data_IF_788403172900
#
_entry.id   IF_788403172900
#
_cell.length_a   1.000
_cell.length_b   1.000
_cell.length_c   1.000
_cell.angle_alpha   90.00
_cell.angle_beta   90.00
_cell.angle_gamma   90.00
#
_symmetry.space_group_name_H-M   'P 1'
#
loop_
_entity.id
_entity.type
_entity.pdbx_description
1 polymer ?
#
# COMPACT_ATOMS: atom_id res chain seq x y z
N UNK A 1 -7.44 17.30 30.48
CA UNK A 1 -7.33 18.30 29.63
C UNK A 1 -7.82 17.44 28.03
N UNK A 2 -8.79 17.60 27.33
CA UNK A 2 -9.12 16.60 26.60
C UNK A 2 -7.59 16.79 25.32
N UNK A 3 -7.73 15.34 24.73
CA UNK A 3 -6.29 14.77 23.95
C UNK A 3 -7.11 15.23 22.50
N UNK A 4 -6.01 15.36 21.70
CA UNK A 4 -6.27 15.76 20.54
C UNK A 4 -5.92 14.85 19.76
N UNK A 5 -5.77 13.74 19.09
CA UNK A 5 -5.06 13.13 18.20
C UNK A 5 -5.64 12.96 16.17
N UNK A 6 -4.57 13.43 15.63
CA UNK A 6 -5.16 14.20 13.89
C UNK A 6 -4.82 12.92 13.19
N UNK A 7 -5.90 12.26 12.13
CA UNK A 7 -5.44 11.45 10.92
C UNK A 7 -5.31 12.48 9.64
N UNK A 8 -3.85 12.64 8.92
CA UNK A 8 -4.19 13.11 7.84
C UNK A 8 -4.22 12.15 6.72
N UNK A 9 -4.82 11.80 5.77
CA UNK A 9 -4.94 11.27 4.80
C UNK A 9 -5.33 11.87 3.32
N UNK A 10 -4.17 11.33 2.11
CA UNK A 10 -4.25 12.18 0.79
C UNK A 10 -5.33 11.43 -0.03
N UNK A 11 -6.03 11.97 -0.28
CA UNK A 11 -7.13 12.42 -1.00
C UNK A 11 -7.14 11.90 -2.43
N UNK A 12 -7.37 10.32 -2.52
CA UNK A 12 -7.40 9.83 -3.79
C UNK A 12 -5.29 9.55 -4.29
N UNK A 13 -4.74 9.29 -3.38
CA UNK A 13 -3.58 9.76 -3.56
C UNK A 13 -2.96 9.65 -4.89
N UNK A 14 -2.70 8.39 -5.18
CA UNK A 14 -2.17 7.83 -6.50
C UNK A 14 -2.98 8.62 -7.89
N UNK A 15 -4.29 8.63 -7.61
CA UNK A 15 -4.77 9.22 -8.76
C UNK A 15 -4.81 11.02 -8.80
N UNK A 16 -4.42 11.32 -7.54
CA UNK A 16 -4.03 12.46 -7.42
C UNK A 16 -2.83 12.88 -8.21
N UNK A 17 -1.74 12.44 -7.83
CA UNK A 17 -0.30 12.72 -8.23
C UNK A 17 -0.38 12.61 -9.38
N UNK A 18 -1.11 11.56 -10.75
CA UNK A 18 -1.46 11.80 -11.80
C UNK A 18 -1.72 12.96 -11.93
N UNK A 19 -2.94 13.34 -11.85
CA UNK A 19 -3.86 14.27 -12.25
C UNK A 19 -3.01 15.92 -12.14
N UNK A 20 -2.13 15.86 -11.26
CA UNK A 20 -1.51 16.85 -10.81
C UNK A 20 -0.36 16.75 -11.90
N UNK A 21 0.56 15.72 -11.83
CA UNK A 21 1.59 15.88 -12.94
C UNK A 21 1.05 15.93 -14.65
N UNK A 22 -0.08 15.46 -14.58
CA UNK A 22 -1.02 15.56 -16.21
C UNK A 22 -2.05 15.82 -15.93
N UNK A 23 -2.03 17.61 -16.67
CA UNK A 23 -3.10 18.58 -16.26
C UNK A 23 -4.16 18.18 -16.60
N UNK A 24 -4.47 17.35 -18.46
CA UNK A 24 -5.69 16.83 -19.23
C UNK A 24 -6.25 15.43 -18.30
N UNK A 25 -5.79 15.27 -17.11
CA UNK A 25 -6.53 14.09 -16.82
C UNK A 25 -7.44 14.58 -15.22
N UNK A 26 -7.45 16.46 -15.11
CA UNK A 26 -8.11 16.87 -14.17
C UNK A 26 -9.76 16.68 -14.30
N UNK A 27 -10.23 16.50 -13.73
CA UNK A 27 -11.67 15.87 -13.76
C UNK A 27 -12.25 15.03 -14.58
N UNK A 28 -11.15 13.80 -14.69
CA UNK A 28 -12.06 12.94 -15.50
C UNK A 28 -11.49 11.64 -14.70
N UNK A 29 -12.24 10.59 -15.17
CA UNK A 29 -12.06 9.14 -14.24
C UNK A 29 -10.81 8.32 -14.22
N UNK A 30 -9.80 8.39 -13.67
CA UNK A 30 -8.34 8.03 -13.75
C UNK A 30 -8.43 6.90 -12.51
N UNK A 31 -7.96 5.74 -12.97
CA UNK A 31 -7.64 4.44 -12.45
C UNK A 31 -6.16 4.88 -12.52
N UNK A 32 -5.35 4.23 -11.31
CA UNK A 32 -3.84 3.52 -11.15
C UNK A 32 -4.04 2.34 -11.43
N UNK A 33 -3.40 1.67 -11.87
CA UNK A 33 -2.72 0.06 -11.69
C UNK A 33 -2.46 -0.75 -12.81
N UNK A 34 -2.10 -1.96 -12.58
CA UNK A 34 -1.12 -2.29 -13.87
C UNK A 34 -2.44 -3.09 -14.75
N UNK A 35 -2.19 -3.36 -16.24
CA UNK A 35 -3.09 -3.36 -17.01
C UNK A 35 -3.00 -5.13 -17.07
N UNK A 36 -1.97 -5.31 -16.80
CA UNK A 36 -1.99 -7.00 -17.29
C UNK A 36 -3.27 -7.80 -16.66
N UNK A 37 -3.62 -9.25 -17.11
CA UNK A 37 -4.66 -9.91 -16.66
C UNK A 37 -5.06 -9.82 -15.51
N UNK A 38 -4.27 -10.10 -14.21
CA UNK A 38 -4.16 -10.24 -12.99
C UNK A 38 -4.41 -8.82 -12.28
N UNK A 39 -4.25 -7.42 -12.89
CA UNK A 39 -3.65 -6.53 -12.19
C UNK A 39 -4.90 -6.13 -11.09
N UNK A 40 -4.93 -5.48 -10.37
CA UNK A 40 -5.99 -4.82 -9.33
C UNK A 40 -5.64 -2.66 -9.47
N UNK A 41 -6.87 -2.25 -9.10
CA UNK A 41 -6.57 -1.34 -9.29
C UNK A 41 -5.91 -0.33 -7.69
N UNK A 42 -4.36 -0.12 -8.06
CA UNK A 42 -4.05 1.00 -7.22
C UNK A 42 -4.64 1.94 -6.56
N UNK A 43 -5.12 2.47 -7.45
CA UNK A 43 -5.59 4.31 -6.81
C UNK A 43 -7.02 4.42 -7.56
N UNK A 44 -7.82 4.95 -7.34
CA UNK A 44 -8.76 5.51 -8.27
C UNK A 44 -9.05 7.09 -8.20
N UNK A 45 -9.62 7.72 -8.85
CA UNK A 45 -10.01 8.79 -8.42
C UNK A 45 -11.10 8.93 -8.55
N UNK A 46 -11.87 10.10 -7.37
CA UNK A 46 -13.34 10.36 -7.44
C UNK A 46 -14.25 10.56 -8.11
N UNK A 47 -13.75 11.04 -9.25
CA UNK A 47 -14.80 10.15 -10.69
C UNK A 47 -14.39 9.22 -10.95
N UNK A 48 -13.84 8.69 -10.71
CA UNK A 48 -13.99 6.91 -11.06
C UNK A 48 -14.71 6.24 -10.16
N UNK A 49 -14.52 6.14 -8.46
CA UNK A 49 -15.61 6.07 -7.84
C UNK A 49 -16.43 6.40 -7.92
N UNK A 50 -16.93 7.49 -8.22
CA UNK A 50 -18.67 7.96 -8.47
C UNK A 50 -18.88 6.88 -9.89
N UNK A 51 -18.09 6.17 -10.41
CA UNK A 51 -18.80 5.33 -11.38
C UNK A 51 -18.51 3.91 -11.04
N UNK A 52 -18.09 3.93 -9.55
CA UNK A 52 -18.11 2.06 -9.15
C UNK A 52 -16.81 1.77 -8.71
N UNK A 53 -15.80 2.35 -9.56
CA UNK A 53 -14.61 1.56 -9.38
C UNK A 53 -13.72 1.79 -8.23
N UNK A 54 -12.92 0.79 -7.30
CA UNK A 54 -12.24 0.75 -6.12
C UNK A 54 -11.34 0.38 -6.35
N UNK A 55 -10.32 0.67 -5.21
CA UNK A 55 -9.04 0.32 -4.67
C UNK A 55 -9.00 -1.26 -4.90
N UNK A 56 -8.27 -2.22 -5.02
CA UNK A 56 -8.10 -3.50 -4.58
C UNK A 56 -9.01 -4.22 -6.10
N UNK A 57 -9.93 -3.48 -6.82
CA UNK A 57 -11.02 -3.83 -7.73
C UNK A 57 -9.97 -4.75 -9.00
N UNK A 58 -10.26 -5.98 -9.34
CA UNK A 58 -9.54 -6.70 -10.95
C UNK A 58 -9.66 -5.53 -11.62
N UNK A 59 -8.70 -4.73 -12.34
CA UNK A 59 -8.35 -3.87 -13.54
C UNK A 59 -9.71 -4.23 -14.97
N UNK A 60 -9.95 -5.42 -14.79
CA UNK A 60 -10.68 -5.47 -15.72
C UNK A 60 -12.64 -5.14 -15.51
N UNK A 61 -12.57 -5.12 -14.30
CA UNK A 61 -13.79 -4.61 -14.18
C UNK A 61 -13.90 -3.45 -13.61
N UNK A 62 -12.79 -2.73 -13.01
CA UNK A 62 -12.89 -1.42 -13.16
C UNK A 62 -12.54 -0.65 -14.77
N UNK A 63 -12.01 -1.23 -15.26
CA UNK A 63 -11.99 -0.59 -17.11
C UNK A 63 -13.59 -0.89 -17.05
N UNK A 64 -14.14 -1.69 -17.46
CA UNK A 64 -15.91 -1.60 -17.74
C UNK A 64 -16.51 -0.89 -16.67
N UNK A 65 -16.16 -0.45 -15.83
CA UNK A 65 -17.52 0.63 -15.15
C UNK A 65 -16.83 2.15 -15.65
N UNK A 66 -15.90 2.63 -15.84
CA UNK A 66 -15.19 3.47 -15.88
C UNK A 66 -15.44 3.65 -17.92
N UNK A 67 -15.58 2.71 -18.63
CA UNK A 67 -16.05 2.76 -19.52
C UNK A 67 -14.98 3.38 -20.51
N UNK A 68 -15.59 4.43 -22.03
CA UNK A 68 -14.81 5.05 -22.88
C UNK A 68 -13.80 6.81 -22.43
N UNK A 69 -14.97 7.01 -21.70
CA UNK A 69 -14.39 8.23 -20.62
C UNK A 69 -13.33 8.21 -19.54
N UNK A 70 -13.21 7.07 -18.87
CA UNK A 70 -12.32 6.52 -18.03
C UNK A 70 -10.88 6.65 -18.59
N UNK A 71 -9.48 6.81 -18.41
CA UNK A 71 -7.89 6.84 -18.30
C UNK A 71 -7.46 5.53 -17.48
N UNK A 72 -7.19 4.91 -17.81
CA UNK A 72 -6.13 3.60 -17.33
C UNK A 72 -4.64 4.04 -16.93
N UNK A 73 -3.81 4.25 -16.31
CA UNK A 73 -2.66 4.69 -15.99
C UNK A 73 -1.68 3.54 -15.33
N UNK A 74 -0.27 3.52 -15.61
CA UNK A 74 0.57 2.88 -14.98
C UNK A 74 1.16 3.43 -13.64
N UNK A 75 1.32 2.51 -12.51
CA UNK A 75 1.76 3.54 -11.40
C UNK A 75 3.26 3.49 -11.46
N UNK A 76 3.46 5.13 -11.20
CA UNK A 76 4.77 5.75 -11.09
C UNK A 76 5.40 6.03 -9.86
N UNK A 77 5.56 4.71 -8.93
CA UNK A 77 6.26 4.74 -7.43
C UNK A 77 7.27 5.99 -7.59
N UNK A 78 8.12 5.74 -8.09
CA UNK A 78 9.16 7.59 -7.81
C UNK A 78 8.21 8.78 -7.40
N UNK A 79 7.51 8.96 -8.05
CA UNK A 79 6.59 10.29 -7.93
C UNK A 79 5.98 10.10 -6.83
N UNK A 80 4.94 9.14 -6.97
CA UNK A 80 4.52 9.02 -5.49
C UNK A 80 5.08 9.27 -4.26
N UNK A 81 6.61 8.38 -4.45
CA UNK A 81 7.37 8.58 -3.36
C UNK A 81 7.83 9.88 -2.95
N UNK A 82 8.35 10.26 -3.95
CA UNK A 82 8.74 11.98 -3.53
C UNK A 82 7.68 13.03 -3.20
N UNK A 83 6.63 12.99 -3.66
CA UNK A 83 5.15 13.54 -3.58
C UNK A 83 4.84 13.25 -1.78
N UNK A 84 4.96 12.49 -1.51
CA UNK A 84 4.60 11.13 -0.24
C UNK A 84 5.87 11.97 0.60
N UNK A 85 6.79 12.40 0.42
CA UNK A 85 8.06 12.72 1.39
C UNK A 85 8.33 14.18 1.69
N UNK A 86 7.22 14.89 0.48
CA UNK A 86 7.06 16.07 1.04
C UNK A 86 6.08 16.58 2.22
N UNK A 87 4.65 15.89 1.92
CA UNK A 87 3.91 15.87 2.61
C UNK A 87 4.17 15.70 4.20
N UNK A 88 4.93 14.22 4.37
CA UNK A 88 5.48 13.55 5.40
C UNK A 88 6.18 14.79 6.42
N UNK A 89 6.72 15.56 5.75
CA UNK A 89 7.51 16.10 6.19
C UNK A 89 6.73 17.93 6.64
N UNK A 90 6.05 17.89 5.79
CA UNK A 90 5.09 19.30 6.49
C UNK A 90 4.29 18.91 7.71
N UNK A 91 3.97 17.63 7.24
CA UNK A 91 2.77 16.70 8.62
C UNK A 91 4.08 16.64 9.67
N UNK A 92 5.15 16.64 9.74
CA UNK A 92 6.42 16.37 10.71
C UNK A 92 6.38 17.54 11.61
N UNK A 93 6.73 18.33 10.28
CA UNK A 93 7.23 19.89 10.89
C UNK A 93 5.79 20.73 12.03
N UNK A 94 4.74 20.55 11.45
CA UNK A 94 3.67 20.85 12.14
C UNK A 94 2.94 19.65 13.08
N UNK A 95 3.07 19.06 13.41
CA UNK A 95 2.49 18.03 14.21
C UNK A 95 3.49 17.15 15.24
N UNK A 96 4.64 17.65 15.00
CA UNK A 96 6.04 16.98 15.87
C UNK A 96 6.37 15.51 15.92
N UNK A 97 5.48 14.65 16.57
CA UNK A 97 5.67 13.20 16.72
C UNK A 97 4.89 13.16 15.46
N UNK A 98 5.10 12.64 13.89
CA UNK A 98 4.46 11.57 12.89
C UNK A 98 4.81 10.09 13.50
N UNK A 99 3.25 9.35 13.46
CA UNK A 99 3.13 8.27 13.05
C UNK A 99 2.65 7.67 11.70
N UNK A 100 4.11 7.61 10.60
CA UNK A 100 3.03 7.26 9.65
C UNK A 100 2.92 5.89 8.77
N UNK A 101 1.63 5.49 8.78
CA UNK A 101 0.93 4.27 8.84
C UNK A 101 1.57 3.85 7.01
N UNK A 102 1.23 4.48 5.91
CA UNK A 102 1.42 4.39 4.73
C UNK A 102 1.69 5.51 3.62
N UNK A 103 2.29 6.00 2.59
CA UNK A 103 2.62 7.03 1.91
C UNK A 103 1.89 8.14 1.90
N UNK A 104 0.29 7.52 1.90
CA UNK A 104 -0.50 8.93 2.11
C UNK A 104 -1.41 8.79 3.25
N UNK A 105 -1.12 8.21 4.20
CA UNK A 105 -1.62 8.76 6.01
C UNK A 105 -0.49 8.34 6.85
N UNK A 106 -0.64 9.55 7.82
CA UNK A 106 -0.84 9.30 9.12
C UNK A 106 -1.11 9.72 10.30
N UNK A 107 -0.56 9.49 11.72
CA UNK A 107 -1.36 10.28 12.52
C UNK A 107 -0.15 11.13 13.54
N UNK A 108 -0.37 12.02 13.83
CA UNK A 108 -0.06 13.35 15.14
C UNK A 108 -0.89 13.51 15.66
N UNK A 109 0.17 14.10 16.80
CA UNK A 109 -0.71 14.87 18.13
C UNK A 109 0.01 15.87 18.96
N UNK A 110 -0.31 17.15 18.19
CA UNK A 110 0.17 18.19 18.43
C UNK A 110 0.16 18.69 20.21
N UNK A 111 1.19 19.15 20.92
CA UNK A 111 0.51 19.19 22.51
C UNK A 111 0.22 20.66 22.38
N UNK A 112 0.08 21.72 21.60
CA UNK A 112 -0.51 22.95 21.60
C UNK A 112 -2.02 23.15 21.30
N UNK A 113 -2.75 21.63 20.86
CA UNK A 113 -3.90 21.33 20.68
C UNK A 113 -4.57 21.02 22.28
N UNK A 114 -3.71 20.17 23.05
CA UNK A 114 -3.98 19.58 24.19
C UNK A 114 -4.89 20.67 25.00
N UNK A 115 -6.18 20.05 24.83
CA UNK A 115 -7.29 21.01 25.90
C UNK A 115 -7.85 22.43 24.72
N UNK A 116 -6.98 22.28 23.38
CA UNK A 116 -8.26 23.35 22.43
C UNK A 116 -9.92 22.89 22.39
N UNK A 117 -10.42 23.98 22.21
CA UNK A 117 -11.59 24.12 21.26
C UNK A 117 -11.96 22.97 20.55
N UNK A 118 -12.68 22.58 19.56
CA UNK A 118 -13.30 22.06 18.00
C UNK A 118 -13.05 23.30 17.00
N UNK A 119 -13.34 24.57 17.12
CA UNK A 119 -12.97 25.38 16.37
C UNK A 119 -11.75 25.63 16.32
N UNK A 120 -10.74 25.63 17.58
CA UNK A 120 -9.19 25.75 17.17
C UNK A 120 -8.70 24.72 16.64
N UNK A 121 -9.26 23.39 16.47
CA UNK A 121 -8.40 22.50 16.09
C UNK A 121 -8.98 22.34 14.95
N UNK A 122 -10.36 22.87 14.49
CA UNK A 122 -10.40 22.69 13.17
C UNK A 122 -9.64 24.05 12.26
N UNK A 123 -9.80 24.92 12.96
CA UNK A 123 -8.75 26.23 11.79
C UNK A 123 -7.57 25.40 12.11
N UNK A 124 -6.58 24.66 12.86
CA UNK A 124 -5.28 24.10 12.62
C UNK A 124 -5.12 23.03 11.45
N UNK A 125 -6.09 22.60 11.42
CA UNK A 125 -6.43 21.41 10.48
C UNK A 125 -6.38 21.89 9.28
N UNK A 126 -7.49 22.73 8.97
CA UNK A 126 -7.15 24.26 7.66
C UNK A 126 -6.17 24.44 7.43
N UNK A 127 -5.09 25.28 8.06
CA UNK A 127 -3.99 25.88 8.19
C UNK A 127 -2.76 24.65 8.04
N UNK A 128 -3.09 23.59 8.18
CA UNK A 128 -2.40 22.56 7.98
C UNK A 128 -2.44 22.30 6.40
N UNK A 129 -3.67 21.55 5.90
CA UNK A 129 -4.34 21.40 4.62
C UNK A 129 -4.12 21.87 3.87
N UNK A 130 -4.08 23.46 3.79
CA UNK A 130 -3.79 24.71 3.36
C UNK A 130 -2.14 24.81 3.16
N UNK A 131 -1.08 24.36 3.77
CA UNK A 131 -0.05 24.24 3.93
C UNK A 131 0.59 23.40 2.75
N UNK A 132 -0.07 22.11 3.00
CA UNK A 132 -0.12 20.92 1.83
C UNK A 132 -0.12 21.53 0.42
N UNK A 133 -1.87 22.21 0.32
CA UNK A 133 -2.05 22.52 -0.95
C UNK A 133 -0.66 23.43 -1.92
N UNK A 134 -0.40 24.28 -0.67
CA UNK A 134 -0.18 25.49 -1.94
C UNK A 134 1.50 24.74 -2.01
N UNK A 135 1.96 23.85 -0.89
CA UNK A 135 3.62 23.14 -1.37
C UNK A 135 3.83 22.67 -2.11
N UNK A 136 2.30 21.43 -2.03
CA UNK A 136 2.90 19.73 -2.72
C UNK A 136 1.94 20.16 -3.94
N UNK A 137 0.52 20.50 -4.16
CA UNK A 137 -0.54 20.67 -4.58
C UNK A 137 -1.42 19.40 -4.67
N UNK A 138 -1.74 18.87 -3.39
CA UNK A 138 -2.64 18.01 -3.13
C UNK A 138 -3.38 18.02 -2.08
N UNK A 139 -4.80 17.62 -2.46
CA UNK A 139 -5.34 18.10 -1.17
C UNK A 139 -5.37 16.91 -0.19
N UNK A 140 -6.00 17.12 0.77
CA UNK A 140 -6.03 15.51 2.16
C UNK A 140 -6.89 16.41 3.12
N UNK A 141 -7.45 15.01 3.30
CA UNK A 141 -8.89 15.07 4.27
C UNK A 141 -8.29 14.78 5.67
N UNK A 142 -8.76 15.61 7.06
CA UNK A 142 -8.05 15.60 8.26
C UNK A 142 -9.28 14.92 9.54
N UNK A 143 -9.05 13.87 10.08
CA UNK A 143 -10.03 13.93 11.19
C UNK A 143 -9.15 13.99 12.49
N UNK A 144 -9.87 14.64 13.37
CA UNK A 144 -9.52 14.39 14.75
C UNK A 144 -10.47 14.10 16.10
N UNK A 145 -10.04 13.25 17.21
CA UNK A 145 -10.48 12.96 17.96
C UNK A 145 -9.90 12.43 19.06
N UNK A 146 -10.27 12.04 20.43
CA UNK A 146 -9.52 11.51 21.29
C UNK A 146 -9.25 10.70 21.40
N UNK A 147 -8.39 10.23 20.21
CA UNK A 147 -7.23 8.66 20.11
C UNK A 147 -7.67 8.16 18.75
N UNK A 148 -6.90 7.54 18.31
CA UNK A 148 -6.02 7.53 16.50
C UNK A 148 -7.44 6.40 15.97
N UNK A 149 -8.14 5.64 16.79
CA UNK A 149 -9.39 5.36 16.01
C UNK A 149 -10.33 6.08 15.67
N UNK A 150 -10.54 7.61 16.35
CA UNK A 150 -11.86 8.30 16.26
C UNK A 150 -11.44 9.16 15.13
N UNK A 151 -9.59 9.50 15.37
CA UNK A 151 -9.09 10.45 14.27
C UNK A 151 -9.08 9.75 12.91
N UNK A 152 -8.68 8.48 12.94
CA UNK A 152 -9.09 8.04 11.41
C UNK A 152 -10.68 7.98 10.76
N UNK A 153 -11.40 7.39 11.61
CA UNK A 153 -13.29 7.80 11.34
C UNK A 153 -12.81 8.52 11.07
N UNK A 154 -13.10 9.87 11.46
CA UNK A 154 -13.01 11.17 11.62
C UNK A 154 -12.49 11.61 9.87
N UNK A 155 -11.64 11.08 9.70
CA UNK A 155 -10.95 11.76 8.32
C UNK A 155 -11.77 10.94 7.27
N UNK A 156 -12.14 9.68 7.66
CA UNK A 156 -12.72 8.81 6.39
C UNK A 156 -14.31 9.70 6.35
N UNK A 157 -15.00 9.62 7.68
CA UNK A 157 -15.99 10.92 7.50
C UNK A 157 -15.98 12.25 6.73
N UNK A 158 -14.75 13.15 6.81
CA UNK A 158 -14.13 13.94 6.01
C UNK A 158 -14.12 14.41 4.67
N UNK A 159 -14.24 13.11 4.36
CA UNK A 159 -13.08 12.89 2.46
C UNK A 159 -14.70 13.44 1.71
N UNK A 160 -14.12 13.81 0.50
CA UNK A 160 -13.09 14.32 0.21
C UNK A 160 -12.59 16.14 0.28
N UNK A 161 -11.43 16.21 0.40
CA UNK A 161 -11.12 17.62 0.74
C UNK A 161 -11.51 18.32 2.11
N UNK A 162 -11.57 17.86 3.13
CA UNK A 162 -12.65 18.19 4.26
C UNK A 162 -11.89 17.98 5.93
N UNK A 163 -12.38 18.78 7.01
CA UNK A 163 -12.15 18.49 7.94
C UNK A 163 -13.08 18.19 8.82
N UNK A 164 -13.19 16.51 9.70
CA UNK A 164 -13.84 16.51 10.39
C UNK A 164 -13.35 16.22 12.26
N UNK A 165 -13.88 16.69 13.27
CA UNK A 165 -13.48 16.93 14.63
C UNK A 165 -14.30 16.63 14.93
N UNK A 166 -13.94 15.10 15.69
CA UNK A 166 -15.35 14.48 16.63
C UNK A 166 -14.99 14.76 18.28
N UNK A 167 -15.64 15.36 18.80
CA UNK A 167 -15.65 15.66 20.28
C UNK A 167 -15.88 14.37 21.14
N UNK A 168 -15.40 14.27 22.34
CA UNK A 168 -15.92 13.17 23.00
C UNK A 168 -17.08 13.16 23.29
N UNK A 169 -17.81 14.28 23.65
CA UNK A 169 -18.86 14.20 24.04
C UNK A 169 -20.12 13.25 23.12
N UNK A 170 -19.59 13.36 21.43
CA UNK A 170 -20.16 13.56 20.40
C UNK A 170 -20.10 11.83 19.74
N UNK A 171 -19.13 11.25 20.70
CA UNK A 171 -18.94 9.69 20.25
C UNK A 171 -20.09 9.09 19.83
N UNK A 172 -20.91 8.89 21.32
CA UNK A 172 -21.81 8.24 21.25
C UNK A 172 -22.98 8.28 19.78
N UNK A 173 -23.10 9.69 19.36
CA UNK A 173 -24.28 10.05 18.85
C UNK A 173 -23.55 9.56 17.29
N UNK A 174 -22.41 9.95 16.95
CA UNK A 174 -21.64 10.18 15.44
C UNK A 174 -21.07 8.47 15.16
N UNK A 175 -20.44 7.75 16.53
CA UNK A 175 -19.58 6.56 16.12
C UNK A 175 -20.72 5.33 16.32
N UNK A 176 -21.80 5.03 17.16
CA UNK A 176 -22.67 3.97 17.33
C UNK A 176 -23.39 3.81 16.58
N UNK A 177 -23.77 4.84 15.06
CA UNK A 177 -24.73 4.04 14.45
C UNK A 177 -24.29 3.93 13.18
N UNK A 178 -22.10 3.61 13.00
CA UNK A 178 -21.40 3.18 11.98
C UNK A 178 -21.89 1.73 12.22
N UNK A 179 -21.57 1.07 11.17
CA UNK A 179 -21.53 -0.46 10.94
C UNK A 179 -19.69 -0.31 11.67
N UNK A 180 -20.43 -1.75 12.28
CA UNK A 180 -19.16 -2.05 13.20
C UNK A 180 -17.63 -2.53 11.94
N UNK A 181 -17.58 -2.82 10.73
CA UNK A 181 -16.48 -2.82 10.08
C UNK A 181 -15.94 -1.33 10.07
N UNK A 182 -15.91 -0.32 10.16
CA UNK A 182 -15.42 0.82 10.05
C UNK A 182 -14.88 0.97 11.27
N UNK A 183 -14.62 0.01 12.34
CA UNK A 183 -14.02 0.19 13.78
C UNK A 183 -12.12 -0.39 12.55
N UNK A 184 -11.30 0.49 12.86
CA UNK A 184 -9.98 0.00 12.49
C UNK A 184 -9.59 -1.20 13.00
N UNK A 185 -9.02 -2.28 12.49
CA UNK A 185 -9.12 -3.99 13.10
C UNK A 185 -10.05 -4.54 12.63
N UNK A 186 -11.63 -3.79 12.54
CA UNK A 186 -12.43 -5.49 12.17
C UNK A 186 -12.84 -5.74 10.69
N UNK A 187 -11.78 -6.65 9.94
CA UNK A 187 -12.03 -6.98 8.74
C UNK A 187 -13.15 -7.95 8.43
N UNK A 188 -13.04 -8.27 7.27
CA UNK A 188 -14.04 -9.44 6.95
C UNK A 188 -14.70 -10.46 7.77
N UNK A 189 -13.18 -10.93 7.94
CA UNK A 189 -13.53 -12.12 9.25
C UNK A 189 -14.31 -11.91 10.36
N UNK A 190 -13.58 -10.92 11.07
CA UNK A 190 -14.15 -10.35 12.07
C UNK A 190 -15.23 -10.02 12.57
N UNK A 191 -16.09 -9.31 11.49
CA UNK A 191 -17.22 -8.65 10.82
C UNK A 191 -18.13 -9.56 10.92
N UNK A 192 -17.91 -11.27 10.15
CA UNK A 192 -19.05 -12.14 10.28
C UNK A 192 -18.78 -12.58 11.52
N UNK A 193 -18.01 -12.87 12.24
CA UNK A 193 -17.88 -13.49 13.22
C UNK A 193 -19.03 -12.93 14.67
N UNK A 194 -18.52 -11.06 14.38
CA UNK A 194 -20.21 -10.02 15.12
C UNK A 194 -21.11 -10.25 14.55
N UNK A 195 -21.89 -10.59 13.32
CA UNK A 195 -22.71 -10.73 12.59
C UNK A 195 -23.75 -12.19 12.97
N UNK A 196 -23.02 -13.00 13.43
CA UNK A 196 -23.47 -14.42 14.16
C UNK A 196 -23.89 -13.98 15.40
N UNK A 197 -23.12 -12.94 16.15
CA UNK A 197 -23.84 -12.89 17.33
C UNK A 197 -25.10 -11.41 17.36
N UNK A 198 -25.36 -10.70 16.29
CA UNK A 198 -26.22 -9.81 15.64
C UNK A 198 -25.87 -8.35 16.11
N UNK A 199 -24.57 -8.27 15.77
CA UNK A 199 -23.72 -6.76 16.28
C UNK A 199 -23.21 -6.60 14.60
N UNK A 200 -24.51 -5.42 14.24
CA UNK A 200 -24.13 -5.06 12.84
C UNK A 200 -23.14 -3.40 13.41
N UNK A 201 -23.29 -2.53 14.35
CA UNK A 201 -23.02 -1.39 14.49
C UNK A 201 -21.71 -0.97 15.69
N UNK A 202 -21.51 -0.44 15.62
CA UNK A 202 -20.19 -0.12 16.66
C UNK A 202 -20.99 0.20 18.05
N UNK A 203 -22.25 0.49 18.38
CA UNK A 203 -23.13 0.60 19.44
C UNK A 203 -23.25 -0.96 20.14
N UNK A 204 -23.41 -1.76 18.90
CA UNK A 204 -24.14 -2.65 19.05
C UNK A 204 -22.37 -3.91 20.02
N UNK A 205 -21.38 -3.55 19.40
CA UNK A 205 -20.38 -4.01 19.93
C UNK A 205 -20.07 -3.37 21.15
N UNK A 206 -19.87 -2.37 21.44
CA UNK A 206 -19.86 -1.47 22.79
C UNK A 206 -20.49 -1.85 23.80
N UNK A 207 -22.24 -2.53 23.66
CA UNK A 207 -23.17 -2.93 24.17
C UNK A 207 -22.84 -4.13 24.76
N UNK A 208 -21.84 -5.27 23.96
CA UNK A 208 -21.28 -6.38 24.53
C UNK A 208 -20.85 -6.46 26.04
N UNK A 209 -20.78 -7.48 26.85
CA UNK A 209 -19.92 -7.64 28.16
C UNK A 209 -18.63 -8.37 27.40
N UNK A 210 -17.58 -7.23 27.96
CA UNK A 210 -16.13 -7.72 27.96
C UNK A 210 -15.99 -9.24 27.47
N UNK A 211 -16.30 -10.30 28.02
CA UNK A 211 -16.60 -11.82 27.70
C UNK A 211 -16.87 -12.06 26.66
N UNK A 212 -18.06 -11.68 26.28
CA UNK A 212 -18.94 -12.02 24.83
C UNK A 212 -17.40 -10.97 23.86
N UNK A 213 -17.03 -10.22 23.65
CA UNK A 213 -16.47 -9.57 22.67
C UNK A 213 -14.85 -10.59 22.68
N UNK A 214 -14.60 -11.15 24.15
CA UNK A 214 -13.61 -11.93 24.16
C UNK A 214 -13.61 -13.65 23.77
N UNK A 215 -14.81 -13.63 23.55
CA UNK A 215 -15.57 -15.18 23.33
C UNK A 215 -15.45 -15.05 22.04
N UNK A 216 -15.93 -14.12 21.20
CA UNK A 216 -16.07 -14.28 19.97
C UNK A 216 -14.59 -14.10 19.23
N UNK A 217 -13.99 -13.03 19.60
CA UNK A 217 -13.52 -12.12 18.80
C UNK A 217 -11.85 -12.69 19.14
N UNK A 218 -11.46 -13.61 19.90
CA UNK A 218 -10.18 -14.03 21.14
C UNK A 218 -10.00 -12.55 21.96
N UNK A 219 -9.20 -13.50 22.89
CA UNK A 219 -8.97 -12.48 24.14
C UNK A 219 -8.68 -11.06 24.03
N UNK A 220 -7.44 -11.08 22.93
CA UNK A 220 -6.71 -9.46 22.93
C UNK A 220 -7.46 -9.13 21.93
N UNK A 221 -7.73 -9.25 20.96
CA UNK A 221 -8.24 -8.82 19.92
C UNK A 221 -9.66 -8.12 20.14
N UNK A 222 -10.57 -8.89 21.15
CA UNK A 222 -12.18 -9.05 21.14
C UNK A 222 -11.42 -7.63 22.20
N UNK A 223 -10.91 -7.80 23.37
CA UNK A 223 -11.20 -7.12 24.78
C UNK A 223 -10.43 -5.00 23.71
N UNK A 224 -9.24 -5.50 22.83
CA UNK A 224 -9.41 -3.69 22.40
C UNK A 224 -9.99 -3.56 21.30
N UNK A 225 -10.73 -4.17 20.41
CA UNK A 225 -11.86 -3.67 19.25
C UNK A 225 -13.19 -3.23 20.82
N UNK A 226 -13.44 -3.94 21.84
CA UNK A 226 -14.62 -3.69 22.33
C UNK A 226 -14.02 -2.17 22.92
N UNK A 227 -13.31 -2.21 23.75
CA UNK A 227 -12.31 -1.02 23.81
C UNK A 227 -12.43 0.37 23.59
N UNK A 228 -12.26 0.23 22.31
CA UNK A 228 -12.28 1.14 21.01
C UNK A 228 -13.61 1.32 20.68
N UNK A 229 -14.48 0.78 20.89
CA UNK A 229 -16.16 0.71 20.14
C UNK A 229 -16.75 1.70 21.20
N UNK A 230 -16.16 2.05 22.53
CA UNK A 230 -16.89 2.50 23.46
C UNK A 230 -16.28 4.13 23.88
N UNK A 231 -15.20 4.13 22.55
CA UNK A 231 -14.63 5.40 22.84
C UNK A 231 -13.17 5.47 24.02
N UNK A 232 -12.51 4.43 24.23
CA UNK A 232 -11.33 4.75 24.72
C UNK A 232 -10.25 3.78 23.77
N UNK A 233 -9.19 4.97 23.56
CA UNK A 233 -8.28 4.61 22.25
C UNK A 233 -7.13 5.50 23.08
N UNK A 234 -6.21 4.75 24.02
CA UNK A 234 -5.39 5.05 24.89
C UNK A 234 -3.90 5.40 24.28
N UNK A 235 -3.75 4.45 22.99
CA UNK A 235 -2.52 3.98 21.98
C UNK A 235 -1.51 5.48 21.94
N UNK A 236 -0.38 5.98 22.32
CA UNK A 236 0.23 7.17 22.11
C UNK A 236 0.76 7.43 20.61
N UNK A 237 0.21 8.85 20.08
CA UNK A 237 1.48 8.58 18.30
C UNK A 237 2.90 8.32 18.89
N UNK A 238 3.05 7.55 18.33
CA UNK A 238 4.59 7.09 18.11
C UNK A 238 5.46 6.85 16.84
N UNK A 239 6.35 7.33 16.55
CA UNK A 239 7.40 6.42 15.20
C UNK A 239 6.68 5.11 15.04
N UNK A 240 6.89 5.20 13.94
CA UNK A 240 6.62 3.16 13.35
C UNK A 240 7.99 2.61 13.83
N UNK A 241 7.50 1.37 14.45
CA UNK A 241 8.52 0.28 14.68
C UNK A 241 8.43 -0.62 14.04
N UNK A 242 10.14 -0.48 13.74
CA UNK A 242 11.18 -1.16 13.05
C UNK A 242 10.57 -2.36 12.29
N UNK A 243 10.68 -2.68 10.99
CA UNK A 243 10.46 -4.06 10.64
C UNK A 243 10.46 -5.23 11.39
N UNK A 244 9.87 -6.18 11.56
CA UNK A 244 9.95 -7.53 11.95
C UNK A 244 10.04 -8.41 11.18
N UNK A 245 9.62 -7.72 9.55
CA UNK A 245 9.73 -9.07 8.53
C UNK A 245 10.14 -8.30 7.30
N UNK A 246 10.86 -8.64 6.28
CA UNK A 246 11.07 -8.44 5.13
C UNK A 246 10.58 -9.38 4.26
N UNK A 247 9.89 -8.82 3.29
CA UNK A 247 9.60 -9.89 2.50
C UNK A 247 8.99 -9.72 0.90
N UNK A 248 9.22 -10.17 -0.19
CA UNK A 248 8.83 -10.32 -1.53
C UNK A 248 8.02 -11.38 -2.54
N UNK A 249 6.90 -10.58 -2.97
CA UNK A 249 5.94 -11.78 -3.56
C UNK A 249 5.54 -10.81 -4.40
N UNK A 250 5.26 -12.26 -5.95
CA UNK A 250 5.21 -11.68 -7.23
C UNK A 250 3.86 -12.48 -7.53
N UNK A 251 2.75 -11.86 -8.21
CA UNK A 251 2.05 -12.73 -9.05
C UNK A 251 1.93 -12.81 -10.11
N UNK A 252 2.03 -14.02 -11.01
CA UNK A 252 2.67 -14.43 -12.40
C UNK A 252 1.24 -13.96 -13.09
N UNK A 253 1.60 -12.91 -14.03
CA UNK A 253 0.50 -13.31 -15.04
C UNK A 253 -0.34 -14.52 -16.09
N UNK A 254 0.69 -15.37 -15.77
CA UNK A 254 0.10 -17.17 -16.14
C UNK A 254 0.70 -18.08 -15.08
N UNK A 255 0.25 -18.70 -14.76
CA UNK A 255 0.30 -19.53 -13.76
C UNK A 255 1.55 -20.27 -14.17
N UNK A 256 2.72 -20.97 -13.06
CA UNK A 256 3.89 -21.32 -13.24
C UNK A 256 3.27 -23.13 -13.28
N UNK A 257 4.00 -23.77 -14.17
CA UNK A 257 3.25 -25.43 -14.76
C UNK A 257 4.68 -26.62 -14.38
N UNK A 258 6.16 -25.58 -14.76
CA UNK A 258 6.97 -26.34 -14.72
C UNK A 258 8.01 -25.95 -13.18
N UNK A 259 8.90 -27.09 -13.07
CA UNK A 259 9.99 -26.31 -12.00
C UNK A 259 11.07 -25.53 -12.09
N UNK A 260 11.23 -24.96 -13.57
CA UNK A 260 12.19 -24.30 -14.06
C UNK A 260 11.52 -22.86 -14.12
N UNK A 261 10.07 -22.60 -14.11
CA UNK A 261 9.36 -21.73 -13.87
C UNK A 261 9.57 -20.76 -12.55
N UNK A 262 9.29 -21.93 -11.62
CA UNK A 262 9.10 -21.74 -10.12
C UNK A 262 10.70 -21.47 -9.24
N UNK A 263 11.46 -22.53 -9.76
CA UNK A 263 12.96 -22.16 -9.85
C UNK A 263 13.49 -20.53 -9.97
N UNK A 264 13.29 -19.54 -11.09
CA UNK A 264 13.62 -18.43 -11.49
C UNK A 264 12.43 -17.65 -11.04
N UNK A 265 11.26 -18.16 -10.00
CA UNK A 265 10.00 -17.18 -9.62
C UNK A 265 10.57 -17.00 -8.17
N UNK A 266 11.12 -18.13 -7.47
CA UNK A 266 11.93 -18.05 -6.50
C UNK A 266 13.31 -17.16 -6.46
N UNK A 267 14.17 -17.11 -6.62
CA UNK A 267 15.50 -16.17 -7.37
C UNK A 267 14.93 -14.69 -7.39
N UNK A 268 13.95 -14.46 -8.40
CA UNK A 268 13.48 -13.44 -8.35
C UNK A 268 12.78 -12.81 -7.10
N UNK A 269 12.24 -13.55 -6.62
CA UNK A 269 11.04 -13.38 -5.17
C UNK A 269 12.66 -12.80 -3.84
N UNK A 270 13.61 -13.59 -4.18
CA UNK A 270 14.92 -13.90 -2.78
C UNK A 270 15.54 -12.60 -3.36
N UNK A 271 15.96 -12.20 -4.35
CA UNK A 271 16.92 -11.44 -4.46
C UNK A 271 15.92 -10.15 -4.48
N UNK A 272 14.89 -9.72 -4.76
CA UNK A 272 14.57 -8.80 -4.32
C UNK A 272 14.05 -8.34 -2.84
N UNK A 273 13.83 -10.09 -2.35
CA UNK A 273 14.01 -9.32 -0.33
C UNK A 273 15.30 -9.65 0.34
N UNK A 274 16.49 -9.72 -0.65
CA UNK A 274 17.77 -9.69 0.02
C UNK A 274 18.12 -7.99 -0.22
N UNK A 275 18.02 -7.90 -0.88
CA UNK A 275 18.17 -5.96 -1.88
C UNK A 275 17.59 -5.26 -0.69
N UNK A 276 16.58 -5.73 0.10
CA UNK A 276 15.74 -5.29 0.96
C UNK A 276 16.41 -5.08 2.52
N UNK A 277 16.87 -6.47 2.65
CA UNK A 277 17.45 -7.05 3.74
C UNK A 277 18.63 -5.86 4.05
N UNK A 278 19.66 -5.94 2.50
CA UNK A 278 20.69 -5.43 2.90
C UNK A 278 20.61 -3.71 3.45
N UNK A 279 19.27 -3.20 2.68
CA UNK A 279 18.94 -1.77 2.87
C UNK A 279 18.61 -1.61 4.51
N UNK A 280 18.09 -2.42 4.97
CA UNK A 280 17.91 -2.61 6.41
C UNK A 280 19.06 -2.94 7.35
N UNK A 281 19.93 -3.47 6.87
CA UNK A 281 21.16 -3.43 7.73
C UNK A 281 21.15 -4.60 8.61
N UNK A 282 19.94 -5.59 8.90
CA UNK A 282 20.41 -6.63 9.78
C UNK A 282 20.04 -7.83 9.17
N UNK A 283 20.60 -8.78 9.81
CA UNK A 283 20.38 -9.88 9.24
C UNK A 283 19.45 -10.63 9.55
N UNK A 284 19.00 -11.94 8.96
CA UNK A 284 17.88 -12.83 9.01
C UNK A 284 18.15 -14.33 9.59
N UNK A 285 16.99 -14.96 10.35
CA UNK A 285 17.27 -16.27 11.20
C UNK A 285 16.23 -17.04 10.19
N UNK A 286 14.97 -16.61 10.33
CA UNK A 286 13.75 -17.02 10.19
C UNK A 286 13.55 -16.80 8.36
N UNK A 287 13.69 -18.17 6.85
CA UNK A 287 13.59 -18.03 6.21
C UNK A 287 12.13 -18.33 5.92
N UNK A 288 10.82 -17.90 4.82
CA UNK A 288 9.70 -18.14 4.63
C UNK A 288 9.73 -18.53 3.05
N UNK A 289 8.86 -19.26 2.57
CA UNK A 289 8.61 -18.93 1.30
C UNK A 289 7.15 -19.20 1.57
N UNK A 290 6.19 -18.80 0.46
CA UNK A 290 4.93 -19.05 0.41
C UNK A 290 4.43 -19.08 -1.17
N UNK A 291 4.00 -20.36 -1.32
CA UNK A 291 3.39 -20.05 -2.67
C UNK A 291 1.86 -20.27 -2.67
N UNK A 292 0.77 -19.58 -3.52
CA UNK A 292 -0.19 -18.93 -3.96
C UNK A 292 -1.03 -20.47 -4.98
N UNK A 293 -1.55 -21.26 -4.72
CA UNK A 293 -1.61 -21.74 -6.03
C UNK A 293 -3.16 -21.40 -6.72
N UNK A 294 -3.48 -21.86 -8.14
CA UNK A 294 -4.59 -21.12 -9.05
C UNK A 294 -5.75 -21.23 -8.88
N UNK A 295 -6.26 -22.22 -7.31
CA UNK A 295 -7.29 -22.27 -6.73
C UNK A 295 -7.22 -20.98 -5.57
N UNK A 296 -6.43 -19.91 -5.88
CA UNK A 296 -5.92 -19.59 -4.29
C UNK A 296 -5.78 -19.95 -2.74
N UNK A 297 -5.24 -21.47 -2.95
CA UNK A 297 -4.73 -22.01 -1.75
C UNK A 297 -3.52 -21.54 -1.38
N UNK A 298 -3.16 -21.02 -0.01
CA UNK A 298 -1.61 -20.50 0.20
C UNK A 298 -0.72 -21.48 1.08
N UNK A 299 0.20 -22.06 0.58
CA UNK A 299 1.01 -22.65 1.40
C UNK A 299 2.05 -22.21 2.09
N UNK A 300 2.75 -22.06 2.95
CA UNK A 300 3.55 -21.03 3.69
C UNK A 300 4.24 -22.07 4.45
N UNK A 301 5.88 -22.26 3.85
CA UNK A 301 6.85 -23.22 5.00
C UNK A 301 7.87 -22.50 5.42
N UNK A 302 8.06 -22.27 6.45
CA UNK A 302 9.57 -21.55 6.88
C UNK A 302 10.68 -22.63 7.46
N UNK A 303 12.15 -22.31 7.51
CA UNK A 303 13.13 -22.62 8.48
C UNK A 303 13.54 -21.65 9.33
N UNK A 304 14.06 -21.89 10.41
CA UNK A 304 15.18 -20.77 10.96
C UNK A 304 16.17 -21.66 11.20
N UNK A 305 17.44 -20.75 10.56
CA UNK A 305 18.98 -20.99 11.35
C UNK A 305 19.15 -20.82 12.62
N UNK A 306 20.46 -21.62 13.22
CA UNK A 306 20.84 -20.90 14.33
C UNK A 306 21.29 -19.57 14.68
N UNK A 307 22.09 -19.20 13.25
CA UNK A 307 22.69 -17.79 13.37
C UNK A 307 21.43 -16.94 12.46
N UNK A 308 21.55 -15.41 12.95
CA UNK A 308 21.43 -14.34 11.79
C UNK A 308 22.37 -14.20 10.80
N UNK A 309 21.85 -14.22 9.30
CA UNK A 309 22.59 -13.94 8.17
C UNK A 309 21.99 -13.13 7.37
N UNK A 310 23.03 -12.51 6.13
CA UNK A 310 22.59 -11.89 5.23
C UNK A 310 23.29 -12.30 3.76
N UNK A 311 23.92 -13.81 4.14
CA UNK A 311 24.75 -13.99 3.03
C UNK A 311 23.38 -14.42 2.03
N UNK A 312 23.65 -14.32 0.67
CA UNK A 312 22.69 -14.48 -0.15
C UNK A 312 22.32 -15.57 -0.67
N UNK A 313 23.89 -16.65 -1.01
CA UNK A 313 23.39 -18.18 -1.06
C UNK A 313 22.98 -19.09 -0.03
N UNK A 314 23.46 -18.45 1.04
CA UNK A 314 23.01 -19.23 2.37
C UNK A 314 21.14 -19.26 2.51
N UNK A 315 20.91 -17.97 2.36
CA UNK A 315 19.16 -17.47 2.30
C UNK A 315 18.76 -18.14 1.11
N UNK A 316 18.84 -18.16 -0.60
CA UNK A 316 18.68 -18.98 -1.70
C UNK A 316 18.65 -20.10 -0.86
N UNK A 317 20.14 -21.16 -0.70
CA UNK A 317 19.57 -22.65 -0.71
C UNK A 317 18.56 -22.81 0.39
N UNK A 318 18.59 -21.94 1.56
CA UNK A 318 17.19 -22.23 3.05
C UNK A 318 16.02 -22.18 1.84
N UNK A 319 15.97 -21.38 1.15
CA UNK A 319 14.42 -21.00 0.61
C UNK A 319 14.16 -22.21 -0.62
N UNK A 320 15.48 -22.26 -1.02
CA UNK A 320 14.65 -24.20 -2.35
C UNK A 320 15.12 -25.19 -1.44
N UNK A 321 15.30 -25.08 -0.01
CA UNK A 321 14.70 -26.18 0.41
C UNK A 321 13.06 -26.13 1.18
N UNK A 322 12.19 -25.35 1.19
CA UNK A 322 10.96 -25.24 1.43
C UNK A 322 10.49 -25.49 0.35
N UNK A 323 10.34 -25.29 -0.86
CA UNK A 323 10.00 -25.67 -2.70
C UNK A 323 9.19 -27.17 -2.45
N UNK A 324 8.00 -26.81 -3.00
CA UNK A 324 7.25 -27.83 -3.70
C UNK A 324 6.55 -27.36 -4.66
N UNK A 325 6.96 -28.30 -5.63
CA UNK A 325 6.73 -27.97 -7.30
C UNK A 325 5.42 -28.65 -7.47
N UNK A 326 4.97 -27.79 -9.56
CA UNK A 326 3.32 -27.56 -9.11
C UNK A 326 3.37 -29.34 -9.61
N UNK A 327 3.99 -30.32 -9.89
CA UNK A 327 3.54 -31.72 -9.77
C UNK A 327 2.77 -32.32 -8.46
N UNK A 328 3.31 -31.43 -7.64
CA UNK A 328 2.79 -31.77 -5.70
C UNK A 328 1.58 -31.01 -5.78
N UNK A 329 1.77 -29.58 -5.67
CA UNK A 329 0.50 -28.54 -6.00
C UNK A 329 -0.49 -28.17 -6.53
N UNK A 330 -0.17 -28.78 -7.50
CA UNK A 330 -0.94 -28.07 -9.01
C UNK A 330 -0.19 -26.69 -9.38
N UNK A 331 -0.93 -25.70 -10.74
CA UNK A 331 -0.29 -24.69 -10.93
C UNK A 331 -0.48 -23.50 -9.74
N UNK A 332 0.86 -23.07 -9.59
CA UNK A 332 1.35 -22.04 -8.74
C UNK A 332 1.28 -20.48 -9.43
N UNK A 333 0.40 -19.88 -8.84
CA UNK A 333 0.30 -18.40 -9.63
C UNK A 333 0.79 -17.07 -8.81
N UNK A 334 1.29 -17.54 -7.33
CA UNK A 334 2.41 -16.49 -6.79
C UNK A 334 3.43 -16.75 -5.97
N UNK A 335 4.39 -16.80 -5.81
CA UNK A 335 5.77 -17.03 -5.12
C UNK A 335 6.50 -15.69 -4.52
N UNK A 336 6.52 -15.88 -3.03
CA UNK A 336 6.83 -14.90 -2.32
C UNK A 336 8.21 -15.92 -1.39
N UNK A 337 9.01 -14.71 -1.03
CA UNK A 337 10.13 -14.90 -0.14
C UNK A 337 10.18 -14.00 1.02
N UNK A 338 10.36 -14.55 2.19
CA UNK A 338 10.39 -13.48 3.82
C UNK A 338 11.52 -14.21 4.44
N UNK A 339 12.00 -12.67 5.23
CA UNK A 339 12.93 -13.14 6.32
C UNK A 339 12.27 -12.79 7.39
N UNK A 340 12.29 -13.34 8.78
CA UNK A 340 11.66 -12.47 9.86
C UNK A 340 13.06 -12.86 10.78
N UNK A 341 12.82 -12.58 12.32
CA UNK A 341 14.03 -13.05 13.36
C UNK A 341 15.12 -12.11 12.68
N UNK A 342 15.19 -10.72 12.85
CA UNK A 342 15.75 -9.83 12.27
C UNK A 342 16.49 -9.31 13.80
N UNK A 343 17.91 -9.46 13.16
CA UNK A 343 19.18 -9.19 14.48
C UNK A 343 19.86 -8.44 13.81
N UNK A 344 20.92 -7.22 14.99
CA UNK A 344 22.11 -6.44 14.20
C UNK A 344 22.60 -7.38 14.25
N UNK A 345 23.32 -7.89 15.84
CA UNK A 345 24.42 -8.94 15.77
C UNK A 345 24.23 -10.14 14.43
N UNK A 346 25.89 -10.14 13.58
CA UNK A 346 25.87 -10.84 12.20
C UNK A 346 27.08 -11.94 13.03
N UNK A 347 26.47 -13.08 12.94
CA UNK A 347 27.71 -13.96 13.10
C UNK A 347 28.00 -14.40 11.85
N UNK A 348 29.54 -14.26 11.22
CA UNK A 348 29.71 -14.91 10.31
C UNK A 348 30.40 -16.15 10.25
N UNK A 349 29.64 -16.97 9.45
CA UNK A 349 30.47 -18.63 10.14
C UNK A 349 30.87 -19.17 8.89
N UNK A 350 32.02 -19.62 9.20
CA UNK A 350 33.15 -19.74 8.52
C UNK A 350 33.16 -21.32 7.45
N UNK A 351 32.30 -21.62 7.78
CA UNK A 351 31.78 -23.26 7.24
C UNK A 351 30.48 -22.99 6.99
N UNK A 352 29.47 -22.32 6.21
CA UNK A 352 28.07 -22.34 5.97
C UNK A 352 27.41 -23.63 5.61
N UNK A 353 28.11 -24.66 4.69
CA UNK A 353 27.59 -25.58 3.35
C UNK A 353 27.63 -26.48 4.69
N UNK A 354 28.14 -26.72 6.49
CA UNK A 354 28.04 -27.75 7.36
C UNK A 354 26.99 -27.62 7.94
N UNK A 355 26.42 -26.32 7.99
CA UNK A 355 25.14 -25.76 8.73
C UNK A 355 24.02 -26.08 8.44
N UNK A 356 23.53 -26.61 7.12
CA UNK A 356 22.27 -26.31 6.24
C UNK A 356 22.39 -27.84 6.88
N UNK A 357 22.95 -29.07 6.71
CA UNK A 357 22.74 -30.44 6.93
C UNK A 357 22.25 -30.62 8.31
N UNK A 358 22.61 -29.72 9.28
CA UNK A 358 22.55 -30.68 10.73
C UNK A 358 21.39 -29.67 11.80
N UNK A 359 20.04 -28.96 10.63
CA UNK A 359 19.20 -28.06 11.86
C UNK A 359 18.38 -27.95 10.96
N UNK A 360 17.43 -28.58 10.87
CA UNK A 360 15.99 -28.39 10.05
C UNK A 360 14.93 -29.05 10.45
N UNK A 361 14.14 -28.12 11.87
CA UNK A 361 13.04 -28.16 11.89
C UNK A 361 12.08 -27.28 11.14
N UNK A 362 11.54 -27.84 9.78
CA UNK A 362 10.73 -27.69 9.13
C UNK A 362 8.96 -27.08 9.80
N UNK A 363 8.86 -25.99 9.61
CA UNK A 363 7.51 -25.82 10.40
C UNK A 363 5.89 -25.28 9.17
N UNK A 364 5.17 -26.50 9.19
CA UNK A 364 3.89 -26.46 8.07
C UNK A 364 3.07 -25.28 8.90
N UNK A 365 2.23 -24.68 8.59
CA UNK A 365 1.00 -23.52 9.02
C UNK A 365 0.20 -23.65 7.93
N UNK A 366 -0.29 -24.72 8.00
CA UNK A 366 -1.93 -24.28 7.10
C UNK A 366 -2.68 -22.80 7.70
N UNK A 367 -2.03 -21.50 7.23
CA UNK A 367 -2.73 -20.36 7.23
C UNK A 367 -4.35 -20.39 6.52
N UNK A 368 -4.82 -20.80 7.44
CA UNK A 368 -6.57 -20.62 7.19
C UNK A 368 -7.03 -19.22 6.90
N UNK A 369 -7.68 -19.37 5.64
CA UNK A 369 -7.47 -17.63 4.97
C UNK A 369 -8.58 -16.60 6.33
N UNK A 370 -8.13 -16.01 6.82
CA UNK A 370 -8.43 -14.58 7.79
C UNK A 370 -7.88 -13.71 7.18
N UNK A 371 -8.24 -12.93 6.27
CA UNK A 371 -8.23 -12.23 6.21
C UNK A 371 -7.79 -10.68 7.50
N UNK A 372 -6.42 -11.02 8.52
CA UNK A 372 -5.81 -10.17 8.67
C UNK A 372 -5.92 -8.90 7.29
N UNK A 373 -6.58 -7.88 7.16
CA UNK A 373 -5.81 -6.91 6.14
C UNK A 373 -4.00 -6.42 6.62
N UNK A 374 -3.74 -7.45 5.71
CA UNK A 374 -2.35 -7.12 5.56
C UNK A 374 -2.34 -5.76 4.37
N UNK A 375 -1.93 -4.39 4.79
CA UNK A 375 -1.47 -3.36 4.36
C UNK A 375 -0.47 -3.64 3.79
N UNK A 376 -1.26 -3.92 2.11
CA UNK A 376 0.05 -4.22 1.48
C UNK A 376 0.55 -2.56 1.43
N UNK A 377 1.69 -2.69 2.21
CA UNK A 377 2.81 -1.66 2.19
C UNK A 377 3.47 -1.49 1.09
N UNK A 378 3.30 -0.58 0.04
CA UNK A 378 3.69 -0.28 -1.32
C UNK A 378 5.07 0.61 -1.00
N UNK A 379 5.73 0.79 0.52
CA UNK A 379 6.67 1.59 0.84
C UNK A 379 8.17 1.05 0.21
N UNK A 380 8.62 -0.07 -0.08
CA UNK A 380 9.56 -0.97 -0.17
C UNK A 380 10.22 -1.08 -1.93
N UNK A 381 10.21 -0.09 -2.26
CA UNK A 381 11.04 -0.50 -3.81
C UNK A 381 10.16 -1.45 -4.51
N UNK A 382 9.11 -1.34 -4.56
CA UNK A 382 8.31 -1.45 -6.64
C UNK A 382 9.36 -0.92 -7.25
N UNK A 383 10.44 -1.62 -7.65
CA UNK A 383 11.41 -1.16 -9.12
C UNK A 383 9.73 -1.33 -9.99
N UNK A 384 9.82 -0.18 -10.99
CA UNK A 384 9.36 -0.90 -11.93
C UNK A 384 9.79 -1.87 -12.97
N UNK A 385 9.62 -3.21 -12.07
CA UNK A 385 9.58 -4.17 -13.52
C UNK A 385 8.73 -4.33 -14.54
N UNK A 386 8.81 -3.28 -15.12
CA UNK A 386 7.21 -3.44 -17.06
C UNK A 386 7.34 -4.87 -17.02
N UNK A 387 5.95 -5.58 -16.52
CA UNK A 387 5.82 -6.38 -17.11
C UNK A 387 6.07 -6.66 -18.70
N UNK A 388 6.78 -7.88 -18.67
CA UNK A 388 7.44 -8.82 -19.74
C UNK A 388 6.46 -8.73 -21.23
N UNK A 389 4.96 -8.41 -20.56
CA UNK A 389 3.84 -8.49 -21.28
C UNK A 389 3.80 -6.60 -22.13
N UNK A 390 4.29 -5.82 -21.88
CA UNK A 390 4.26 -4.62 -22.03
C UNK A 390 5.48 -4.62 -22.85
N UNK A 391 6.37 -5.08 -22.89
CA UNK A 391 7.87 -5.27 -23.64
C UNK A 391 7.45 -6.01 -24.81
N UNK A 392 5.90 -6.02 -25.29
CA UNK A 392 5.87 -6.91 -26.51
C UNK A 392 5.83 -5.80 -27.96
N UNK A 393 5.50 -4.36 -26.94
CA UNK A 393 5.74 -3.28 -28.70
C UNK A 393 6.49 -2.28 -28.71
N UNK A 394 7.48 -2.88 -28.63
CA UNK A 394 9.38 -2.36 -28.94
C UNK A 394 9.98 -1.02 -27.80
N UNK A 395 10.14 -0.33 -28.21
CA UNK A 395 11.15 0.92 -27.15
C UNK A 395 9.73 1.34 -26.18
N UNK A 396 8.99 1.66 -26.57
CA UNK A 396 7.44 2.63 -25.83
C UNK A 396 6.54 1.73 -25.41
N UNK A 397 5.92 2.11 -24.42
CA UNK A 397 4.17 1.64 -23.93
C UNK A 397 3.52 2.60 -23.72
N UNK A 398 2.05 2.48 -23.37
CA UNK A 398 1.54 3.13 -22.78
C UNK A 398 1.79 4.11 -21.17
N UNK A 399 1.29 5.68 -21.40
CA UNK A 399 1.77 6.26 -20.48
C UNK A 399 3.21 6.35 -19.68
N UNK A 400 3.50 5.74 -20.56
CA UNK A 400 5.31 5.89 -20.22
C UNK A 400 5.70 7.67 -20.40
N UNK A 401 6.51 8.10 -19.47
CA UNK A 401 6.94 9.26 -19.54
C UNK A 401 8.31 9.51 -20.36
N UNK A 402 8.50 10.51 -21.52
CA UNK A 402 9.13 10.65 -22.57
C UNK A 402 9.60 12.07 -22.23
N UNK A 403 11.14 12.60 -23.05
CA UNK A 403 11.21 13.83 -23.46
C UNK A 403 11.56 14.15 -24.76
N UNK A 404 11.20 15.14 -25.21
CA UNK A 404 11.72 15.61 -26.68
C UNK A 404 12.29 17.14 -26.71
N UNK A 405 13.40 17.26 -27.33
CA UNK A 405 14.15 18.77 -27.35
C UNK A 405 13.07 19.71 -27.18
N UNK A 406 12.21 19.82 -28.49
CA UNK A 406 11.91 20.68 -29.09
C UNK A 406 10.51 21.05 -27.98
N UNK A 407 9.74 20.22 -27.18
CA UNK A 407 8.42 19.93 -26.28
C UNK A 407 8.62 19.51 -24.89
N UNK A 408 9.79 19.16 -24.37
CA UNK A 408 10.34 18.74 -23.13
C UNK A 408 9.52 17.62 -22.67
N UNK A 409 8.97 17.41 -21.30
CA UNK A 409 8.27 16.26 -21.05
C UNK A 409 7.11 16.18 -21.56
N UNK A 410 6.91 14.86 -21.82
CA UNK A 410 5.63 14.60 -22.25
C UNK A 410 5.30 12.95 -21.64
N UNK A 411 4.26 12.23 -21.94
CA UNK A 411 3.80 10.61 -21.82
C UNK A 411 3.09 10.58 -23.11
N UNK A 412 3.03 9.34 -23.00
CA UNK A 412 2.41 8.31 -24.56
C UNK A 412 1.19 8.20 -24.25
N UNK A 413 0.64 8.93 -24.60
CA UNK A 413 -1.57 8.27 -24.89
C UNK A 413 -1.78 7.01 -25.82
N UNK A 414 -1.02 6.71 -26.62
CA UNK A 414 -1.45 5.51 -27.72
C UNK A 414 0.24 5.60 -28.64
N UNK A 415 -0.28 3.83 -28.94
CA UNK A 415 0.74 3.17 -29.72
C UNK A 415 -0.08 2.58 -30.75
N UNK A 416 0.62 2.54 -32.04
CA UNK A 416 -0.02 1.69 -33.06
C UNK A 416 0.30 2.11 -34.48
N UNK A 417 0.86 1.28 -35.16
CA UNK A 417 1.06 1.37 -36.91
C UNK A 417 2.40 1.99 -36.86
N UNK A 418 3.27 1.90 -36.38
CA UNK A 418 4.48 1.99 -36.38
C UNK A 418 5.11 3.62 -35.78
N UNK A 419 3.82 4.34 -34.94
CA UNK A 419 3.37 5.48 -34.60
C UNK A 419 3.11 5.64 -32.85
N UNK A 420 4.22 7.00 -32.39
CA UNK A 420 3.83 6.97 -31.13
C UNK A 420 3.37 8.12 -30.95
N UNK A 421 1.70 8.85 -30.27
CA UNK A 421 1.49 9.81 -30.01
C UNK A 421 1.69 9.96 -28.61
N UNK A 422 2.06 11.26 -28.53
CA UNK A 422 2.59 11.78 -27.27
C UNK A 422 2.21 13.32 -26.84
N UNK A 423 1.58 13.45 -25.49
CA UNK A 423 1.12 14.32 -24.93
C UNK A 423 1.83 15.17 -24.42
N UNK A 424 2.49 16.40 -24.54
CA UNK A 424 3.77 17.06 -23.77
C UNK A 424 2.77 17.90 -22.94
N UNK A 425 3.01 17.37 -21.43
CA UNK A 425 2.61 18.39 -19.98
C UNK A 425 3.33 18.04 -18.96
N UNK A 426 3.21 18.63 -17.71
CA UNK A 426 4.13 18.67 -16.24
C UNK A 426 3.02 19.00 -15.83
N UNK A 427 3.69 19.14 -14.69
CA UNK A 427 2.35 20.15 -12.95
C UNK A 427 2.64 21.68 -13.36
N UNK A 428 3.68 21.81 -13.95
CA UNK A 428 3.18 23.59 -14.34
C UNK A 428 2.78 23.85 -16.02
N UNK A 429 2.25 23.17 -16.64
CA UNK A 429 1.95 23.24 -18.01
C UNK A 429 0.22 23.56 -17.89
N UNK A 430 0.29 24.71 -18.53
CA UNK A 430 -0.95 25.53 -19.14
C UNK A 430 -1.65 25.13 -19.98
N UNK A 431 -1.17 24.85 -20.88
CA UNK A 431 -1.53 24.40 -22.34
C UNK A 431 -0.80 23.21 -23.11
N UNK A 432 -1.16 22.04 -22.95
CA UNK A 432 -1.30 20.83 -23.28
C UNK A 432 -0.85 20.66 -24.90
N UNK A 433 0.65 20.01 -25.72
CA UNK A 433 0.53 20.14 -26.84
C UNK A 433 0.27 18.21 -27.46
N UNK A 434 -0.08 17.83 -28.05
CA UNK A 434 -0.29 16.56 -28.71
C UNK A 434 1.24 16.50 -29.81
N UNK A 435 1.57 15.33 -29.78
CA UNK A 435 2.49 15.32 -31.58
C UNK A 435 2.48 13.82 -31.36
N UNK A 436 2.14 13.55 -32.77
CA UNK A 436 2.48 11.83 -33.18
C UNK A 436 4.20 11.56 -34.08
N UNK A 437 4.51 11.01 -33.29
CA UNK A 437 6.31 10.80 -34.16
C UNK A 437 6.42 9.53 -34.57
N UNK A 438 7.11 8.74 -35.72
CA UNK A 438 7.89 7.64 -36.15
C UNK A 438 8.17 7.10 -34.17
N UNK A 439 7.80 5.36 -34.25
CA UNK A 439 8.50 4.88 -33.05
C UNK A 439 9.74 4.87 -32.75
N UNK A 440 10.56 4.98 -34.41
CA UNK A 440 12.03 4.89 -34.15
C UNK A 440 12.41 6.67 -34.54
N UNK A 441 11.92 7.81 -34.01
CA UNK A 441 12.23 8.86 -34.16
C UNK A 441 13.72 8.90 -32.57
N UNK A 442 14.72 9.29 -33.37
CA UNK A 442 16.03 9.17 -32.17
C UNK A 442 15.63 10.41 -31.20
N UNK A 443 14.90 11.43 -31.44
CA UNK A 443 15.07 12.42 -30.66
C UNK A 443 13.75 12.07 -29.54
N UNK A 444 13.02 11.68 -29.73
CA UNK A 444 12.03 10.99 -28.40
C UNK A 444 12.76 9.79 -27.81
N UNK A 445 12.48 10.04 -26.22
CA UNK A 445 13.46 9.22 -25.54
C UNK A 445 12.65 8.96 -24.30
N UNK A 446 13.04 8.02 -23.32
CA UNK A 446 12.61 7.61 -22.19
C UNK A 446 13.02 8.55 -21.20
N UNK A 447 11.85 9.31 -20.69
CA UNK A 447 12.14 10.42 -19.47
C UNK A 447 11.75 10.00 -17.95
N UNK A 448 12.49 10.59 -17.04
CA UNK A 448 12.50 10.14 -15.55
C UNK A 448 11.01 10.52 -15.31
N UNK A 449 10.10 9.69 -14.80
CA UNK A 449 9.03 10.64 -14.59
C UNK A 449 9.14 10.88 -13.07
N UNK A 450 9.97 11.96 -12.73
CA UNK A 450 10.56 13.26 -11.80
C UNK A 450 10.01 14.22 -12.16
N UNK A 451 10.85 14.34 -13.21
CA UNK A 451 10.51 15.33 -14.54
C UNK A 451 9.42 16.09 -14.93
N UNK A 452 8.11 15.01 -14.55
CA UNK A 452 6.86 15.78 -15.03
C UNK A 452 6.47 16.61 -13.62
N UNK A 453 7.11 16.78 -12.67
CA UNK A 453 6.97 17.71 -11.47
C UNK A 453 7.56 19.37 -11.80
N UNK A 454 7.83 19.02 -13.22
CA UNK A 454 8.54 20.64 -13.11
C UNK A 454 7.68 21.53 -13.75
#
# INVERSE_FOLDING_TARGET
>A
MQRWVLHIDMDAFFSSCEQLTRPTLRGRPVVVGNTSGRGVVAGASYEARALGAKSAMPMYQAKTLIGMRGVVVLPRFSVYRHLSKQVMAIIAEQGGVLEQLSVDEGFIEPAELAGASVEQVHQWAHDLREKIYSQVGLRASVGAGCGKQYAKISSDLAKPDGIFVMPRKDHATVLYPLPVNKLWGVGPVAQRKLAQLGVATIGDLAALSQKEAEASLGAAVGRTLWSMAQGRDERPVAPRAIAKQISAEYTYPQDLHTKTEVDAAIIRAIQKAHSRLLKDGRGARTISLKLRMADFHIEARSTTLPYATDDYEILKAAAFLLVRYPDQLGPIRLVGVGFSSLETARQEVFFPELDLLNHHSIKESEYEVGVRAQQHNYEDQAEEVLPQSLVRHGRFWTTQDVSHPDYGHGWIQGIGHGRVSVRFETKSTTNSQVKTFDSADPLLTPADPLDSLK
#
